data_IF_360201377471
#
_entry.id   IF_360201377471
#
_cell.length_a   1.000
_cell.length_b   1.000
_cell.length_c   1.000
_cell.angle_alpha   90.00
_cell.angle_beta   90.00
_cell.angle_gamma   90.00
#
_symmetry.space_group_name_H-M   'P 1'
#
loop_
_entity.id
_entity.type
_entity.pdbx_description
1 polymer ?
#
# COMPACT_ATOMS: atom_id res chain seq x y z
N UNK A 1 13.17 7.77 8.39
CA UNK A 1 11.45 8.06 7.33
C UNK A 1 11.93 7.58 5.90
N UNK A 2 10.83 7.48 5.32
CA UNK A 2 10.77 6.83 4.02
C UNK A 2 10.24 7.82 2.82
N UNK A 3 10.82 7.69 1.57
CA UNK A 3 10.57 8.88 0.70
C UNK A 3 9.38 7.85 -0.90
N UNK A 4 9.15 8.73 -1.28
CA UNK A 4 7.98 8.33 -2.50
C UNK A 4 8.93 8.05 -3.26
N UNK A 5 8.47 6.60 -4.11
CA UNK A 5 9.16 6.26 -5.33
C UNK A 5 7.93 5.91 -6.33
N UNK A 6 8.18 5.90 -7.52
CA UNK A 6 7.14 5.28 -8.75
C UNK A 6 7.39 3.48 -8.97
N UNK A 7 6.61 3.20 -8.73
CA UNK A 7 6.06 2.01 -9.40
C UNK A 7 5.42 1.46 -10.39
N UNK A 8 6.00 0.80 -11.52
CA UNK A 8 5.66 -0.04 -12.89
C UNK A 8 4.96 -1.38 -12.43
N UNK A 9 3.40 -1.04 -13.26
CA UNK A 9 2.30 -1.91 -13.08
C UNK A 9 1.96 -3.13 -14.12
N UNK A 10 1.88 -3.87 -14.14
CA UNK A 10 1.55 -5.03 -15.00
C UNK A 10 1.08 -4.83 -16.16
N UNK A 11 -0.17 -3.58 -16.13
CA UNK A 11 -0.96 -2.98 -17.01
C UNK A 11 -0.47 -1.74 -18.02
N UNK A 12 1.15 -1.56 -17.25
CA UNK A 12 2.24 -0.31 -18.03
C UNK A 12 1.22 0.69 -16.87
N UNK A 13 0.64 0.95 -16.51
CA UNK A 13 0.78 2.04 -15.25
C UNK A 13 1.77 2.77 -14.37
N UNK A 14 1.99 3.93 -13.95
CA UNK A 14 3.23 4.29 -13.11
C UNK A 14 2.21 4.46 -11.99
N UNK A 15 2.92 3.81 -11.05
CA UNK A 15 2.16 4.54 -9.54
C UNK A 15 2.56 4.92 -8.49
N UNK A 16 2.33 6.05 -7.57
CA UNK A 16 3.79 6.40 -6.42
C UNK A 16 3.15 5.43 -5.59
N UNK A 17 4.42 4.94 -4.46
CA UNK A 17 4.57 4.14 -3.45
C UNK A 17 5.43 4.80 -2.34
N UNK A 18 5.02 4.79 -1.35
CA UNK A 18 5.67 5.41 -0.27
C UNK A 18 6.56 4.19 0.40
N UNK A 19 8.48 4.39 -0.01
CA UNK A 19 9.27 3.53 0.31
C UNK A 19 9.69 3.49 1.62
N UNK A 20 9.98 2.86 2.78
CA UNK A 20 10.53 2.98 4.11
C UNK A 20 10.96 1.76 4.25
N UNK A 21 12.91 2.35 4.59
CA UNK A 21 13.99 0.74 4.64
C UNK A 21 14.14 0.96 6.07
N UNK A 22 14.99 -0.52 6.60
CA UNK A 22 15.48 -0.68 7.82
C UNK A 22 16.58 -0.13 8.09
N UNK A 23 16.85 0.27 8.84
CA UNK A 23 18.46 0.29 9.70
C UNK A 23 18.81 -0.88 9.25
N UNK A 24 20.19 -1.67 7.90
CA UNK A 24 20.80 -2.60 7.83
C UNK A 24 19.73 -3.32 7.18
N UNK A 25 20.27 -4.74 7.40
CA UNK A 25 19.80 -6.13 6.13
C UNK A 25 18.42 -6.37 6.75
N UNK A 26 17.31 -5.97 5.91
CA UNK A 26 15.97 -6.32 5.92
C UNK A 26 15.60 -7.65 6.50
N UNK A 27 14.84 -8.11 7.14
CA UNK A 27 14.47 -9.20 7.57
C UNK A 27 13.17 -9.82 6.69
N UNK A 28 12.55 -8.90 6.06
CA UNK A 28 11.55 -9.22 5.20
C UNK A 28 11.02 -8.08 3.96
N UNK A 29 10.17 -8.34 3.70
CA UNK A 29 9.40 -7.24 2.71
C UNK A 29 7.93 -7.25 2.96
N UNK A 30 6.83 -6.02 3.53
CA UNK A 30 5.66 -5.52 3.63
C UNK A 30 5.07 -4.61 2.55
N UNK A 31 3.96 -4.67 2.41
CA UNK A 31 2.99 -4.19 1.80
C UNK A 31 1.78 -3.44 2.52
N UNK A 32 1.81 -2.44 3.26
CA UNK A 32 1.09 -1.93 3.78
C UNK A 32 -0.13 -0.68 2.80
N UNK A 33 -1.34 -1.33 3.15
CA UNK A 33 -1.82 -0.84 2.49
C UNK A 33 -3.16 0.31 2.77
N UNK A 34 -3.39 1.53 2.06
CA UNK A 34 -4.49 2.49 2.98
C UNK A 34 -5.86 2.51 3.12
N UNK A 35 -6.20 3.12 4.01
CA UNK A 35 -7.57 3.36 3.93
C UNK A 35 -7.96 4.49 2.43
N UNK A 36 -9.53 5.01 2.69
CA UNK A 36 -9.95 6.16 2.35
C UNK A 36 -8.86 7.14 1.90
N UNK A 37 -8.20 7.56 2.80
CA UNK A 37 -7.57 8.50 2.82
C UNK A 37 -6.19 8.92 2.01
N UNK A 38 -5.56 8.03 0.84
CA UNK A 38 -4.46 7.89 0.43
C UNK A 38 -3.64 7.48 1.69
N UNK A 39 -2.16 7.43 1.36
CA UNK A 39 -1.18 7.30 1.12
C UNK A 39 -0.56 8.50 2.38
N UNK A 40 -1.32 8.50 3.27
CA UNK A 40 -0.99 9.93 4.77
C UNK A 40 -0.10 9.31 5.75
N UNK A 41 -0.01 10.57 6.40
CA UNK A 41 0.50 10.65 7.56
C UNK A 41 0.16 9.23 8.40
N UNK A 42 -1.01 8.65 8.52
CA UNK A 42 -1.59 7.52 9.46
C UNK A 42 -0.20 5.94 8.63
N UNK A 43 -0.40 6.22 7.21
CA UNK A 43 -0.26 5.31 6.65
C UNK A 43 1.15 5.29 6.60
N UNK A 44 2.38 6.48 6.56
CA UNK A 44 3.71 6.28 6.66
C UNK A 44 3.73 6.03 7.53
N UNK A 45 3.23 6.51 8.95
CA UNK A 45 3.74 6.64 10.14
C UNK A 45 3.88 4.91 10.35
N UNK A 46 3.12 3.94 9.63
CA UNK A 46 2.90 2.35 9.95
C UNK A 46 4.11 1.84 8.85
N UNK A 47 3.72 2.32 8.03
CA UNK A 47 4.95 1.89 7.13
C UNK A 47 6.66 2.25 7.96
N UNK A 48 6.71 2.98 8.15
CA UNK A 48 8.00 3.60 9.28
C UNK A 48 8.39 2.83 10.16
N UNK A 49 7.15 2.33 11.10
CA UNK A 49 7.64 1.69 11.98
C UNK A 49 7.57 0.15 11.79
N UNK A 50 7.46 -0.69 10.70
CA UNK A 50 7.57 -1.72 10.59
C UNK A 50 8.83 -1.28 9.78
N UNK A 51 9.61 -0.69 9.43
CA UNK A 51 10.36 -0.02 9.11
C UNK A 51 12.15 -0.15 9.93
N UNK A 52 11.28 0.32 11.43
CA UNK A 52 12.17 0.24 12.92
C UNK A 52 12.23 -0.71 13.07
N UNK A 53 11.09 -1.95 12.84
CA UNK A 53 11.05 -3.09 13.33
C UNK A 53 12.07 -4.20 12.10
N UNK A 54 12.64 -3.72 11.65
CA UNK A 54 13.83 -4.11 10.75
C UNK A 54 13.12 -4.61 9.10
N UNK A 55 11.78 -4.16 8.85
CA UNK A 55 11.68 -4.50 7.35
C UNK A 55 11.22 -3.60 6.12
N UNK A 56 11.82 -4.35 5.07
CA UNK A 56 11.00 -3.24 4.39
C UNK A 56 10.20 -2.96 4.04
N UNK A 57 9.27 -1.67 4.25
CA UNK A 57 7.94 -1.60 4.02
C UNK A 57 7.78 -0.49 2.14
N UNK A 58 6.55 -1.10 1.74
CA UNK A 58 5.85 -0.60 0.55
C UNK A 58 4.56 -0.24 0.70
N UNK A 59 4.28 1.42 1.26
CA UNK A 59 2.69 1.74 0.62
C UNK A 59 2.87 2.13 -0.57
N UNK A 60 1.93 1.26 -1.58
CA UNK A 60 1.39 1.78 -3.06
C UNK A 60 0.13 2.33 -2.67
N UNK A 61 0.35 3.96 -3.83
CA UNK A 61 -1.07 4.69 -3.38
C UNK A 61 -1.64 4.62 -4.83
N UNK A 62 -3.26 3.34 -4.10
CA UNK A 62 -3.76 2.81 -5.15
C UNK A 62 -4.92 3.74 -5.52
N UNK A 63 -4.99 5.06 -4.47
CA UNK A 63 -5.73 6.00 -5.64
C UNK A 63 -5.23 6.79 -6.96
N UNK A 64 -3.84 6.48 -6.91
CA UNK A 64 -3.06 6.84 -8.45
C UNK A 64 -3.77 6.87 -9.42
N UNK A 65 -5.04 5.39 -9.89
CA UNK A 65 -5.52 4.98 -10.63
C UNK A 65 -6.61 6.16 -11.10
N UNK A 66 -6.96 6.91 -9.77
CA UNK A 66 -8.01 8.11 -10.15
C UNK A 66 -7.52 9.32 -10.58
N UNK A 67 -6.79 10.14 -9.09
CA UNK A 67 -6.29 10.77 -9.41
C UNK A 67 -4.77 10.93 -8.60
N UNK A 68 -4.14 11.29 -8.88
CA UNK A 68 -2.29 11.35 -8.71
C UNK A 68 -1.89 11.96 -7.30
N UNK A 69 -1.05 11.64 -6.08
CA UNK A 69 -1.18 12.27 -5.16
C UNK A 69 -2.07 12.38 -3.89
N UNK A 70 -3.49 12.08 -4.08
CA UNK A 70 -4.23 11.34 -3.36
C UNK A 70 -3.88 11.63 -1.72
N UNK A 71 -3.61 12.33 -0.63
CA UNK A 71 -3.72 12.68 0.68
C UNK A 71 -4.65 13.72 1.32
N UNK A 72 -5.35 12.97 1.91
CA UNK A 72 -5.98 13.34 2.94
C UNK A 72 -6.06 13.73 4.19
N UNK A 73 -6.47 14.17 5.02
CA UNK A 73 -6.40 14.60 6.35
C UNK A 73 -7.83 13.64 7.25
N UNK A 74 -7.39 12.98 7.67
CA UNK A 74 -8.37 12.00 8.72
C UNK A 74 -9.70 12.54 9.71
N UNK A 75 -10.68 11.76 9.60
CA UNK A 75 -11.74 12.41 10.05
C UNK A 75 -12.49 13.32 10.29
N UNK A 76 -12.81 14.05 8.95
CA UNK A 76 -13.88 15.19 9.21
C UNK A 76 -15.12 14.38 7.66
N UNK A 77 -16.00 15.27 7.70
CA UNK A 77 -17.13 14.66 6.92
C UNK A 77 -16.96 14.49 5.03
N UNK A 78 -16.30 15.79 4.81
CA UNK A 78 -15.51 16.18 3.81
C UNK A 78 -14.28 15.24 3.07
N UNK A 79 -13.62 14.99 3.56
CA UNK A 79 -12.76 13.75 3.53
C UNK A 79 -13.22 12.59 3.24
N UNK A 80 -14.14 12.25 4.02
CA UNK A 80 -14.83 10.56 4.31
C UNK A 80 -15.34 10.50 2.81
N UNK A 81 -16.21 11.84 2.67
CA UNK A 81 -17.28 11.58 1.36
C UNK A 81 -16.24 11.79 -0.37
N UNK A 82 -14.92 12.10 0.00
CA UNK A 82 -14.03 12.34 -0.85
C UNK A 82 -13.37 10.89 -1.20
N UNK A 83 -12.90 9.95 0.12
CA UNK A 83 -12.55 8.69 0.28
C UNK A 83 -13.66 7.58 0.05
N UNK A 84 -14.21 8.02 0.43
CA UNK A 84 -15.80 7.44 -0.70
C UNK A 84 -15.65 6.97 -1.98
N UNK A 85 -15.40 8.18 -2.84
CA UNK A 85 -15.73 8.30 -3.75
C UNK A 85 -14.45 7.95 -5.22
N UNK A 86 -13.43 8.09 -3.95
CA UNK A 86 -11.79 7.53 -4.47
C UNK A 86 -12.40 5.94 -4.58
N UNK A 87 -12.87 5.29 -3.29
CA UNK A 87 -12.60 3.92 -3.38
C UNK A 87 -13.90 3.59 -4.18
N UNK A 88 -14.80 4.07 -4.38
CA UNK A 88 -15.83 3.14 -5.63
C UNK A 88 -15.31 3.50 -7.12
N UNK A 89 -14.41 4.27 -7.32
CA UNK A 89 -13.58 4.61 -8.83
C UNK A 89 -12.88 3.46 -8.68
N UNK A 90 -11.90 3.17 -7.69
CA UNK A 90 -10.85 2.08 -7.68
C UNK A 90 -11.59 0.84 -8.39
N UNK A 91 -11.06 0.07 -9.02
CA UNK A 91 -11.39 -0.82 -9.88
C UNK A 91 -10.89 -2.30 -8.88
N UNK A 92 -11.20 -3.04 -8.56
CA UNK A 92 -10.70 -4.33 -7.92
C UNK A 92 -9.44 -4.40 -8.28
N UNK A 93 -9.50 -5.31 -9.98
CA UNK A 93 -8.54 -5.88 -10.43
C UNK A 93 -7.40 -5.01 -10.40
N UNK A 94 -7.21 -3.83 -10.95
CA UNK A 94 -6.50 -3.09 -11.16
C UNK A 94 -6.09 -2.83 -9.62
N UNK A 95 -6.58 -2.48 -8.26
CA UNK A 95 -5.72 -2.11 -7.09
C UNK A 95 -4.81 -3.63 -6.57
N UNK A 96 -5.22 -4.64 -7.32
CA UNK A 96 -4.49 -6.39 -7.11
C UNK A 96 -2.98 -5.88 -7.62
N UNK A 97 -3.42 -5.66 -9.29
CA UNK A 97 -2.14 -4.99 -10.40
C UNK A 97 -1.58 -3.98 -9.28
N UNK A 98 -1.78 -3.03 -8.32
CA UNK A 98 -0.85 -2.27 -7.91
C UNK A 98 -0.11 -2.68 -6.80
N UNK A 99 -1.43 -3.64 -6.10
CA UNK A 99 -0.77 -4.24 -5.00
C UNK A 99 0.85 -5.58 -5.45
N UNK A 100 0.52 -6.07 -6.32
CA UNK A 100 1.69 -6.96 -6.64
C UNK A 100 2.79 -6.51 -7.29
N UNK A 101 2.59 -4.83 -7.91
CA UNK A 101 3.78 -3.95 -8.39
C UNK A 101 4.80 -3.74 -6.78
N UNK A 102 3.94 -3.68 -5.71
CA UNK A 102 4.44 -3.30 -4.32
C UNK A 102 4.59 -4.51 -3.50
N UNK A 103 4.69 -5.94 -3.87
CA UNK A 103 4.99 -6.97 -3.78
C UNK A 103 6.52 -7.54 -4.00
N UNK A 104 6.40 -6.98 -5.60
CA UNK A 104 7.35 -7.44 -6.61
C UNK A 104 8.74 -6.24 -6.18
N UNK A 105 8.35 -4.98 -5.68
CA UNK A 105 9.05 -4.05 -4.84
C UNK A 105 9.88 -4.52 -3.61
N UNK A 106 8.84 -5.29 -2.81
CA UNK A 106 9.56 -5.63 -1.48
C UNK A 106 9.69 -6.92 -1.48
N UNK A 107 9.52 -7.88 -2.41
CA UNK A 107 10.42 -9.29 -2.40
C UNK A 107 12.01 -9.21 -2.47
N UNK A 108 12.78 -8.12 -3.02
CA UNK A 108 13.92 -7.74 -2.83
C UNK A 108 14.69 -7.86 -0.84
N UNK A 109 13.63 -8.04 -0.14
CA UNK A 109 13.85 -7.92 0.92
C UNK A 109 13.96 -9.43 1.61
N UNK A 110 13.05 -9.99 0.46
CA UNK A 110 12.68 -11.46 1.10
C UNK A 110 11.20 -12.23 1.19
N UNK A 111 10.84 -12.83 1.89
CA UNK A 111 9.62 -13.16 2.01
C UNK A 111 8.34 -12.04 2.35
N UNK A 112 7.44 -11.59 1.55
CA UNK A 112 6.75 -10.48 1.87
C UNK A 112 5.33 -11.00 2.35
N UNK A 113 4.89 -9.70 3.50
CA UNK A 113 3.57 -9.74 4.09
C UNK A 113 2.98 -8.47 3.55
N UNK A 114 1.38 -8.53 4.03
CA UNK A 114 0.67 -7.49 3.15
C UNK A 114 -0.50 -7.20 4.68
N UNK A 115 -0.30 -6.06 4.92
CA UNK A 115 -1.13 -5.62 5.86
C UNK A 115 -1.75 -4.40 5.41
N UNK A 116 -3.46 -4.06 5.55
CA UNK A 116 -4.13 -3.06 5.46
C UNK A 116 -5.31 -2.72 5.82
N UNK A 117 -5.86 -1.96 5.80
CA UNK A 117 -7.05 -1.21 6.99
C UNK A 117 -7.40 -0.73 6.34
N UNK A 118 -9.01 -0.86 6.72
CA UNK A 118 -10.62 -0.37 6.46
C UNK A 118 -10.60 -1.05 4.32
N UNK A 119 -10.95 -0.13 3.89
CA UNK A 119 -10.57 -0.23 2.43
C UNK A 119 -9.50 -1.23 2.01
N UNK A 120 -8.29 -1.10 2.50
CA UNK A 120 -7.00 -1.51 2.38
C UNK A 120 -6.79 -3.11 3.13
N UNK A 121 -7.98 -3.23 4.26
CA UNK A 121 -8.17 -5.12 4.56
C UNK A 121 -9.08 -5.22 3.89
N UNK A 122 -9.90 -5.00 3.41
CA UNK A 122 -10.92 -5.93 2.02
C UNK A 122 -9.56 -6.27 0.97
N UNK A 123 -8.70 -5.21 0.34
CA UNK A 123 -7.85 -5.20 -0.65
C UNK A 123 -6.62 -6.45 0.04
N UNK A 124 -6.57 -6.26 0.83
CA UNK A 124 -4.97 -7.54 1.51
C UNK A 124 -5.57 -8.87 1.58
N UNK A 125 -6.97 -9.26 1.80
CA UNK A 125 -7.79 -10.08 2.31
C UNK A 125 -7.90 -10.66 0.63
N UNK A 126 -8.59 -10.02 -0.46
CA UNK A 126 -8.12 -10.39 -1.48
C UNK A 126 -6.75 -10.52 -2.75
N UNK A 127 -5.90 -9.82 -2.16
CA UNK A 127 -4.68 -9.89 -2.35
C UNK A 127 -4.26 -11.23 -2.04
N UNK A 128 -4.18 -11.94 -0.80
CA UNK A 128 -4.01 -12.98 -0.12
C UNK A 128 -4.42 -14.07 -0.93
N UNK A 129 -5.44 -13.73 -1.40
CA UNK A 129 -6.53 -14.82 -2.41
C UNK A 129 -6.31 -14.83 -3.65
N UNK A 130 -5.61 -14.11 -4.17
CA UNK A 130 -5.31 -14.07 -5.81
C UNK A 130 -4.35 -13.55 -6.13
N UNK A 131 -3.40 -13.31 -5.28
CA UNK A 131 -1.72 -13.30 -5.84
C UNK A 131 -0.98 -14.47 -5.07
N UNK A 132 0.15 -14.47 -5.95
CA UNK A 132 1.32 -15.31 -5.27
C UNK A 132 2.52 -14.26 -4.96
N UNK A 133 3.16 -15.20 -4.13
CA UNK A 133 4.29 -14.52 -4.00
C UNK A 133 4.09 -13.68 -2.09
N UNK A 134 2.94 -13.60 -1.63
CA UNK A 134 2.34 -13.23 -0.41
C UNK A 134 2.37 -14.25 0.74
N UNK A 135 3.36 -14.20 1.66
CA UNK A 135 3.87 -15.45 2.33
C UNK A 135 2.41 -14.90 4.07
N UNK A 136 2.41 -14.04 4.10
CA UNK A 136 1.08 -13.70 5.42
C UNK A 136 0.36 -12.81 4.75
N UNK A 137 -1.20 -12.38 5.70
CA UNK A 137 -1.73 -11.57 5.50
C UNK A 137 -2.72 -10.93 6.41
N UNK A 138 -2.64 -9.85 6.79
CA UNK A 138 -3.01 -9.34 7.95
C UNK A 138 -4.27 -8.30 7.51
N UNK A 139 -5.82 -8.74 7.24
CA UNK A 139 -7.05 -7.48 7.30
C UNK A 139 -6.96 -6.96 8.36
N UNK A 140 -7.09 -5.42 8.84
CA UNK A 140 -7.75 -4.86 9.31
C UNK A 140 -9.34 -4.28 9.39
#
# INVERSE_FOLDING_TARGET
>A
MGQMIELKTKDRQTISAYRAEPPGKPRGGLVVIQEIWGVNSHIRNVADGYAADGYLAIAPALFDRVERGVVMDLYNPETMQKGFGFMQKVDTDNALLDVRAAVEAASAAGKVGVVGFCFGGKVAWLAASRLEGIAASVPY
#
